data_IF_281144823040
#
_entry.id   IF_281144823040
#
_cell.length_a   1.000
_cell.length_b   1.000
_cell.length_c   1.000
_cell.angle_alpha   90.00
_cell.angle_beta   90.00
_cell.angle_gamma   90.00
#
_symmetry.space_group_name_H-M   'P 1'
#
loop_
_entity.id
_entity.type
_entity.pdbx_description
1 polymer ?
#
# COMPACT_ATOMS: atom_id res chain seq x y z
N UNK A 1 0.45 3.86 -4.50
CA UNK A 1 1.52 4.46 -5.27
C UNK A 1 1.79 5.66 -5.90
N UNK A 2 0.57 6.29 -6.81
CA UNK A 2 0.71 7.51 -7.35
C UNK A 2 1.19 8.61 -6.21
N UNK A 3 0.94 8.48 -5.03
CA UNK A 3 1.11 9.60 -3.98
C UNK A 3 2.89 9.02 -3.70
N UNK A 4 3.10 8.21 -3.06
CA UNK A 4 4.20 8.05 -3.41
C UNK A 4 5.37 8.35 -4.54
N UNK A 5 4.90 7.69 -5.43
CA UNK A 5 5.64 8.56 -6.68
C UNK A 5 6.01 9.90 -6.88
N UNK A 6 5.52 10.59 -6.31
CA UNK A 6 4.68 12.34 -6.72
C UNK A 6 5.78 12.60 -5.13
N UNK A 7 5.31 12.18 -4.34
CA UNK A 7 6.25 12.44 -2.90
C UNK A 7 7.68 11.97 -3.58
N UNK A 8 8.01 11.12 -4.14
CA UNK A 8 9.47 10.89 -4.81
C UNK A 8 10.21 12.22 -5.88
N UNK A 9 9.12 12.63 -6.61
CA UNK A 9 9.76 13.37 -7.24
C UNK A 9 9.57 15.34 -6.77
N UNK A 10 9.01 15.08 -5.94
CA UNK A 10 8.99 16.28 -5.61
C UNK A 10 10.22 16.79 -4.52
N UNK A 11 10.26 15.40 -3.78
CA UNK A 11 11.61 15.45 -2.96
C UNK A 11 12.96 16.09 -4.11
N UNK A 12 12.93 15.24 -5.14
CA UNK A 12 14.13 14.77 -6.22
C UNK A 12 13.97 16.62 -6.60
N UNK A 13 12.76 17.39 -6.68
CA UNK A 13 12.60 18.90 -7.02
C UNK A 13 12.69 19.52 -5.60
N UNK A 14 13.05 18.90 -4.67
CA UNK A 14 13.43 20.11 -3.41
C UNK A 14 12.67 20.48 -2.19
N UNK A 15 11.66 19.37 -2.56
CA UNK A 15 10.43 19.78 -1.41
C UNK A 15 11.04 18.38 -0.08
N UNK A 16 10.62 19.06 0.97
CA UNK A 16 11.19 18.21 2.14
C UNK A 16 9.68 18.37 3.03
N UNK A 17 9.56 17.34 3.75
CA UNK A 17 8.85 16.81 4.89
C UNK A 17 9.23 17.92 6.46
N UNK A 18 8.22 17.91 7.00
CA UNK A 18 8.67 18.00 8.16
C UNK A 18 9.88 17.83 8.80
N UNK A 19 9.73 15.96 9.03
CA UNK A 19 11.14 15.13 9.86
C UNK A 19 12.25 15.50 9.19
N UNK A 20 12.47 15.49 7.65
CA UNK A 20 13.33 16.19 7.16
C UNK A 20 14.25 17.50 7.07
N UNK A 21 13.27 18.67 7.42
CA UNK A 21 13.34 20.30 8.02
C UNK A 21 13.85 20.03 9.71
N UNK A 22 12.95 19.66 10.20
CA UNK A 22 13.84 19.26 11.70
C UNK A 22 14.68 18.35 11.97
N UNK A 23 15.13 17.65 10.77
CA UNK A 23 16.14 16.98 10.99
C UNK A 23 17.80 17.79 10.33
N UNK A 24 17.29 18.71 9.51
CA UNK A 24 18.14 19.75 9.04
C UNK A 24 18.79 20.46 9.95
N UNK A 25 17.38 21.41 10.55
CA UNK A 25 17.83 22.01 11.71
C UNK A 25 19.22 22.36 12.39
N UNK A 26 20.14 23.29 12.67
CA UNK A 26 21.43 23.10 13.57
C UNK A 26 20.28 23.05 15.30
N UNK A 27 21.48 22.07 15.68
CA UNK A 27 20.70 21.60 17.02
C UNK A 27 21.16 22.71 17.54
N UNK A 28 21.93 23.71 17.89
CA UNK A 28 22.45 25.01 18.93
C UNK A 28 21.56 26.45 18.37
N UNK A 29 20.33 25.87 17.42
CA UNK A 29 19.40 27.32 16.83
C UNK A 29 18.25 26.88 16.84
N UNK A 30 17.89 25.68 17.58
CA UNK A 30 16.50 25.26 17.53
C UNK A 30 15.86 26.06 18.85
N UNK A 31 14.62 26.41 18.03
CA UNK A 31 13.90 27.21 18.92
C UNK A 31 13.12 26.32 20.12
N UNK A 32 12.29 27.10 21.06
CA UNK A 32 11.24 25.79 21.78
C UNK A 32 9.98 24.86 21.33
N UNK A 33 9.69 25.69 19.96
CA UNK A 33 9.06 25.19 19.16
C UNK A 33 9.35 24.11 18.37
N UNK A 34 10.65 23.86 17.99
CA UNK A 34 11.29 23.27 17.27
C UNK A 34 11.45 21.75 18.30
N UNK A 35 11.88 22.48 19.25
CA UNK A 35 12.39 21.55 19.97
C UNK A 35 11.33 20.65 20.73
N UNK A 36 10.38 21.33 21.03
CA UNK A 36 8.96 20.67 21.27
C UNK A 36 8.27 19.68 19.92
N UNK A 37 8.04 19.98 18.74
CA UNK A 37 8.12 19.09 17.82
C UNK A 37 9.25 17.96 17.87
N UNK A 38 10.49 18.26 17.86
CA UNK A 38 11.05 17.17 17.79
C UNK A 38 11.21 15.96 19.15
N UNK A 39 10.50 16.45 20.30
CA UNK A 39 9.99 15.74 21.37
C UNK A 39 8.85 15.30 20.98
N UNK A 40 8.10 15.45 20.36
CA UNK A 40 6.69 15.33 20.37
C UNK A 40 6.51 13.49 18.51
N UNK A 41 7.37 14.26 17.95
CA UNK A 41 7.63 13.21 17.23
C UNK A 41 8.59 12.55 16.59
N UNK A 42 9.61 12.41 17.00
CA UNK A 42 11.08 11.98 16.69
C UNK A 42 11.11 10.69 17.62
N UNK A 43 10.11 10.30 18.11
CA UNK A 43 9.90 8.79 18.95
C UNK A 43 8.65 8.12 18.34
N UNK A 44 8.48 8.44 17.05
CA UNK A 44 7.21 7.80 16.13
C UNK A 44 7.94 6.62 14.64
N UNK A 45 8.33 5.66 16.08
CA UNK A 45 8.94 4.25 15.25
C UNK A 45 8.37 3.15 16.70
N UNK A 46 8.83 2.00 16.37
CA UNK A 46 8.36 0.81 16.68
C UNK A 46 9.01 0.50 17.78
N UNK A 47 8.98 0.41 19.15
CA UNK A 47 9.59 0.35 20.23
C UNK A 47 10.81 -0.80 20.48
N UNK A 48 10.76 -1.39 18.92
CA UNK A 48 12.06 -3.25 18.66
C UNK A 48 12.54 -2.49 17.89
N UNK A 49 12.80 -0.92 17.15
CA UNK A 49 13.68 -0.38 16.28
C UNK A 49 14.56 0.83 17.27
N UNK A 50 13.80 0.91 18.11
CA UNK A 50 13.96 2.08 19.50
C UNK A 50 15.45 1.68 19.96
N UNK A 51 14.94 -0.08 19.97
CA UNK A 51 16.00 -0.67 21.02
C UNK A 51 17.32 -1.11 20.57
N UNK A 52 17.51 -0.85 19.10
CA UNK A 52 18.74 -0.96 18.77
C UNK A 52 20.23 -0.06 19.33
N UNK A 53 19.23 0.79 19.42
CA UNK A 53 20.19 2.07 19.54
C UNK A 53 19.93 2.38 21.43
N UNK A 54 21.31 2.20 22.05
CA UNK A 54 20.90 2.20 23.47
C UNK A 54 20.95 3.51 24.07
N UNK A 55 21.29 4.46 23.44
CA UNK A 55 20.83 6.11 23.20
C UNK A 55 19.75 6.37 22.93
N UNK A 56 19.07 6.18 21.55
CA UNK A 56 17.75 6.64 21.34
C UNK A 56 16.65 6.19 23.02
N UNK A 57 16.98 4.99 23.26
CA UNK A 57 16.11 4.21 24.51
C UNK A 57 16.19 5.24 25.80
N UNK A 58 17.81 6.04 26.05
CA UNK A 58 18.21 6.79 27.16
C UNK A 58 16.81 8.43 26.63
N UNK A 59 17.52 8.94 25.51
CA UNK A 59 16.39 9.74 25.43
C UNK A 59 14.93 9.36 25.09
N UNK A 60 14.44 8.14 25.19
CA UNK A 60 12.81 8.34 25.45
C UNK A 60 12.52 7.49 26.81
N UNK A 61 13.37 7.34 27.55
CA UNK A 61 13.00 6.84 28.74
C UNK A 61 13.10 8.47 29.45
N UNK A 62 13.53 9.54 29.14
CA UNK A 62 14.11 11.19 29.43
C UNK A 62 13.18 11.96 28.79
N UNK A 63 12.57 11.49 27.83
CA UNK A 63 11.41 12.65 27.09
C UNK A 63 10.51 13.62 28.04
N UNK A 64 10.01 13.05 29.24
CA UNK A 64 8.94 13.93 30.10
C UNK A 64 10.54 14.66 30.54
N UNK A 65 10.84 14.57 30.58
CA UNK A 65 12.06 16.08 31.25
C UNK A 65 13.22 16.70 30.30
N UNK A 66 12.61 16.59 29.05
CA UNK A 66 12.95 17.74 28.04
C UNK A 66 13.38 18.60 28.22
N UNK A 67 12.94 19.58 28.80
CA UNK A 67 12.82 20.66 29.35
C UNK A 67 15.20 20.95 29.87
N UNK A 68 15.26 20.10 30.13
CA UNK A 68 16.66 20.18 30.76
C UNK A 68 17.67 19.27 29.70
N UNK A 69 17.26 19.21 28.55
CA UNK A 69 17.99 18.36 27.41
C UNK A 69 18.96 19.69 26.87
N UNK A 70 19.95 19.60 26.68
CA UNK A 70 21.40 19.90 26.18
C UNK A 70 20.85 20.02 24.61
N UNK A 71 21.61 20.97 23.83
CA UNK A 71 21.50 20.50 22.49
C UNK A 71 21.95 19.32 21.41
N UNK A 72 23.06 18.50 22.74
CA UNK A 72 23.68 17.87 21.86
C UNK A 72 22.37 16.60 22.65
N UNK A 73 21.64 16.31 23.07
CA UNK A 73 20.79 15.70 23.13
C UNK A 73 19.54 16.01 21.93
N UNK A 74 19.35 16.88 21.62
CA UNK A 74 18.64 16.92 20.76
C UNK A 74 19.14 16.47 19.39
N UNK A 75 20.60 16.94 19.16
CA UNK A 75 21.02 16.54 18.08
C UNK A 75 21.33 14.96 17.71
N UNK A 76 21.74 13.81 18.98
CA UNK A 76 21.49 12.90 18.95
C UNK A 76 20.33 12.28 18.81
N UNK A 77 19.18 12.81 19.51
CA UNK A 77 17.65 12.27 18.62
C UNK A 77 17.24 12.61 17.07
N UNK A 78 17.97 14.01 16.52
CA UNK A 78 17.66 14.08 15.39
C UNK A 78 18.56 12.85 14.34
N UNK A 79 19.72 12.09 14.68
CA UNK A 79 20.21 11.56 14.23
C UNK A 79 19.33 10.36 14.46
N UNK A 80 19.13 9.80 15.60
CA UNK A 80 18.62 8.39 16.29
C UNK A 80 17.42 7.81 15.47
N UNK A 81 16.54 8.95 15.14
CA UNK A 81 15.45 8.87 14.47
C UNK A 81 15.58 8.32 12.98
N UNK A 82 16.36 9.14 12.63
CA UNK A 82 16.72 8.59 10.90
C UNK A 82 17.63 7.34 10.80
N UNK A 83 18.26 6.88 11.53
CA UNK A 83 19.62 6.02 11.68
C UNK A 83 18.07 5.06 12.28
N UNK A 84 16.92 4.93 12.57
CA UNK A 84 16.27 3.66 12.73
C UNK A 84 14.78 3.67 11.94
N UNK A 85 14.78 4.55 10.81
CA UNK A 85 14.19 4.49 9.63
C UNK A 85 15.15 3.94 8.47
N UNK A 86 16.49 4.08 8.97
CA UNK A 86 16.96 3.42 7.82
C UNK A 86 17.13 1.65 8.18
N UNK A 87 16.48 0.96 6.72
CA UNK A 87 16.94 -0.44 6.57
C UNK A 87 18.47 -0.80 7.23
N UNK A 88 18.38 -2.17 8.00
CA UNK A 88 19.27 -2.26 8.36
C UNK A 88 20.92 -3.21 7.21
N UNK A 89 20.27 -3.35 6.09
CA UNK A 89 21.38 -3.47 5.44
C UNK A 89 22.33 -2.53 4.75
N UNK A 90 21.37 -1.30 4.41
CA UNK A 90 22.69 0.04 4.47
C UNK A 90 23.07 0.37 6.13
N UNK A 91 22.38 0.38 6.95
CA UNK A 91 23.12 0.54 8.23
C UNK A 91 24.29 -0.48 8.27
N UNK A 92 24.69 -1.29 7.81
CA UNK A 92 25.95 -2.21 7.56
C UNK A 92 26.73 -2.07 6.74
N UNK A 93 26.35 -0.97 6.21
CA UNK A 93 27.42 -0.53 5.03
C UNK A 93 28.37 1.07 5.62
N UNK A 94 29.50 1.33 5.02
CA UNK A 94 29.92 2.39 5.01
C UNK A 94 29.18 3.71 4.32
N UNK A 95 28.91 4.62 4.54
CA UNK A 95 28.97 5.38 5.47
C UNK A 95 28.40 5.48 7.21
N UNK A 96 27.29 5.01 6.82
CA UNK A 96 26.31 4.49 7.78
C UNK A 96 26.56 3.59 9.24
N UNK A 97 27.56 2.68 8.38
CA UNK A 97 27.84 1.78 9.48
C UNK A 97 28.96 2.43 10.91
N UNK A 98 29.80 3.76 10.53
CA UNK A 98 30.45 4.19 11.12
C UNK A 98 29.55 5.22 12.08
N UNK A 99 28.75 5.75 11.85
CA UNK A 99 27.27 6.15 12.66
C UNK A 99 27.08 5.63 13.20
N UNK A 100 26.64 4.28 13.29
CA UNK A 100 25.76 3.15 13.98
C UNK A 100 26.41 3.14 15.33
N UNK A 101 27.96 2.44 14.39
CA UNK A 101 28.69 2.35 15.77
C UNK A 101 29.56 3.66 16.65
N UNK A 102 29.08 4.68 16.42
CA UNK A 102 29.70 6.16 17.14
C UNK A 102 28.05 5.99 18.55
N UNK A 103 26.81 6.15 17.96
CA UNK A 103 26.25 5.71 18.68
C UNK A 103 25.35 6.91 19.15
N UNK A 104 26.45 7.74 19.81
CA UNK A 104 26.08 9.17 20.26
C UNK A 104 27.07 10.25 20.60
N UNK A 105 26.66 11.28 20.55
CA UNK A 105 27.68 12.31 20.63
C UNK A 105 27.72 12.85 18.95
N UNK A 106 26.90 12.77 18.37
CA UNK A 106 26.72 13.28 16.80
C UNK A 106 27.09 14.75 16.89
N UNK A 107 27.68 15.08 15.58
CA UNK A 107 27.85 16.84 15.14
C UNK A 107 27.14 16.74 14.22
N UNK A 108 26.88 17.96 13.48
CA UNK A 108 26.40 18.25 12.49
C UNK A 108 26.83 17.78 10.87
N UNK A 109 27.86 17.44 11.21
CA UNK A 109 28.78 17.05 9.75
C UNK A 109 28.28 15.25 10.00
N UNK A 110 27.96 14.82 10.81
CA UNK A 110 27.00 13.37 11.03
C UNK A 110 25.96 13.66 10.24
N UNK A 111 25.20 14.56 10.93
CA UNK A 111 23.87 14.93 10.38
C UNK A 111 23.69 14.84 8.71
N UNK A 112 24.84 15.68 8.25
CA UNK A 112 25.01 16.01 6.95
C UNK A 112 25.37 14.37 5.86
N UNK A 113 26.15 13.75 6.92
CA UNK A 113 26.36 12.38 5.93
C UNK A 113 25.30 11.16 6.01
N UNK A 114 24.23 11.37 7.28
CA UNK A 114 23.40 10.77 7.31
C UNK A 114 21.77 10.99 5.89
N UNK A 115 21.96 12.31 5.94
CA UNK A 115 21.04 12.99 5.19
C UNK A 115 21.36 12.97 3.44
N UNK A 116 22.49 13.11 3.32
CA UNK A 116 23.62 12.71 2.22
C UNK A 116 22.58 11.12 1.39
N UNK A 117 22.96 10.46 2.73
CA UNK A 117 23.05 8.90 2.15
C UNK A 117 21.24 8.50 1.77
N UNK A 118 20.69 9.33 2.86
CA UNK A 118 19.24 9.34 2.51
C UNK A 118 18.89 9.94 1.25
N UNK A 119 19.33 10.54 0.45
CA UNK A 119 18.80 11.59 -0.66
C UNK A 119 19.35 10.14 -1.56
N UNK A 120 20.67 9.64 -1.45
CA UNK A 120 20.93 8.57 -2.75
C UNK A 120 20.10 7.44 -2.38
N UNK A 121 19.63 7.05 -0.89
CA UNK A 121 18.92 5.89 -1.12
C UNK A 121 17.27 6.34 -2.10
N UNK A 122 17.12 7.37 -1.97
CA UNK A 122 15.28 8.05 -1.99
C UNK A 122 15.31 8.21 -3.93
N UNK A 123 16.98 8.64 -4.33
CA UNK A 123 16.98 8.66 -6.20
C UNK A 123 17.15 7.32 -6.59
N UNK A 124 17.68 6.21 -5.46
CA UNK A 124 17.23 4.81 -6.13
C UNK A 124 15.73 4.40 -6.47
N UNK A 125 15.15 5.00 -5.89
CA UNK A 125 13.65 3.97 -5.62
C UNK A 125 12.87 4.01 -7.12
N UNK A 126 12.78 5.16 -7.67
CA UNK A 126 12.35 4.91 -8.78
C UNK A 126 12.98 4.11 -10.23
N UNK A 127 14.12 4.18 -10.24
CA UNK A 127 15.14 3.96 -11.16
C UNK A 127 15.07 2.03 -10.74
N UNK A 128 15.05 1.89 -9.49
CA UNK A 128 15.43 0.08 -9.22
C UNK A 128 14.16 -0.32 -9.69
N UNK A 129 12.83 0.25 -9.25
CA UNK A 129 11.62 -0.51 -9.83
C UNK A 129 11.56 -0.67 -11.25
N UNK A 130 12.55 0.56 -12.24
CA UNK A 130 11.69 0.45 -13.41
C UNK A 130 12.70 -0.43 -14.15
N UNK A 131 13.74 -0.56 -13.65
CA UNK A 131 15.01 -1.93 -14.04
C UNK A 131 14.42 -3.26 -13.78
N UNK A 132 13.92 -3.49 -12.68
CA UNK A 132 13.42 -4.88 -12.29
C UNK A 132 12.28 -5.03 -13.08
N UNK A 133 11.24 -4.14 -13.24
CA UNK A 133 10.29 -4.25 -14.17
C UNK A 133 10.51 -4.65 -15.71
N UNK A 134 11.47 -3.80 -16.15
CA UNK A 134 12.23 -4.10 -17.26
C UNK A 134 12.49 -5.32 -17.74
N UNK A 135 13.09 -5.68 -16.51
CA UNK A 135 14.38 -7.22 -16.42
C UNK A 135 13.01 -8.11 -16.29
N UNK A 136 11.67 -7.92 -16.36
CA UNK A 136 11.00 -8.65 -15.49
C UNK A 136 11.21 -9.97 -14.40
N UNK A 137 11.65 -9.19 -13.60
CA UNK A 137 12.05 -10.06 -12.37
C UNK A 137 10.62 -8.98 -11.51
N UNK A 138 10.32 -8.36 -11.29
CA UNK A 138 8.74 -7.97 -11.13
C UNK A 138 7.46 -7.24 -12.00
N UNK A 139 6.62 -7.23 -11.78
CA UNK A 139 5.31 -6.44 -12.56
C UNK A 139 4.80 -5.73 -11.52
N UNK A 140 4.77 -4.41 -11.98
CA UNK A 140 4.35 -2.88 -10.97
C UNK A 140 2.92 -2.69 -11.49
N UNK A 141 2.04 -2.30 -10.47
CA UNK A 141 0.69 -2.00 -10.27
C UNK A 141 0.78 -0.42 -9.91
N UNK A 142 -0.07 0.03 -9.97
CA UNK A 142 -0.63 1.71 -9.62
C UNK A 142 -1.61 1.34 -8.79
N UNK A 143 -2.08 2.82 -7.91
CA UNK A 143 -3.29 2.65 -7.62
C UNK A 143 -4.19 3.81 -8.41
N UNK A 144 -5.38 4.48 -8.20
CA UNK A 144 -5.61 5.38 -8.58
C UNK A 144 -4.93 6.99 -7.59
N UNK A 145 -5.22 8.12 -8.69
CA UNK A 145 -4.25 8.88 -8.30
C UNK A 145 -4.15 9.37 -6.68
N UNK A 146 -5.14 9.78 -6.31
CA UNK A 146 -5.43 10.11 -4.54
C UNK A 146 -5.97 8.89 -4.06
N UNK A 147 -5.77 7.82 -4.40
CA UNK A 147 -6.20 6.69 -3.42
C UNK A 147 -7.40 6.55 -2.75
N UNK A 148 -8.86 6.84 -4.06
CA UNK A 148 -9.88 6.88 -3.65
C UNK A 148 -10.59 5.86 -3.30
N UNK A 149 -11.33 5.72 -2.85
CA UNK A 149 -12.67 4.54 -2.74
C UNK A 149 -13.87 4.82 -3.58
N UNK A 150 -12.87 4.30 -5.34
CA UNK A 150 -13.57 4.61 -6.75
C UNK A 150 -15.44 4.17 -7.00
N UNK A 151 -16.18 2.76 -5.83
CA UNK A 151 -17.35 2.75 -6.23
C UNK A 151 -17.61 3.99 -5.35
N UNK A 152 -17.48 4.47 -4.28
CA UNK A 152 -18.01 5.54 -3.82
C UNK A 152 -17.87 6.87 -4.22
N UNK A 153 -16.89 7.04 -5.19
CA UNK A 153 -17.08 8.32 -6.36
C UNK A 153 -17.90 8.01 -7.36
N UNK A 154 -17.61 6.85 -7.54
CA UNK A 154 -18.46 6.24 -8.77
C UNK A 154 -20.01 6.79 -8.45
N UNK A 155 -20.57 6.09 -7.34
CA UNK A 155 -22.12 6.83 -6.78
C UNK A 155 -22.20 5.82 -5.13
N UNK A 156 -22.45 7.13 -4.40
CA UNK A 156 -22.53 6.35 -2.78
C UNK A 156 -23.11 5.58 -2.67
N UNK A 157 -24.71 5.19 -3.67
CA UNK A 157 -25.57 4.38 -3.57
C UNK A 157 -25.29 3.07 -3.01
N UNK A 158 -24.04 2.70 -4.42
CA UNK A 158 -23.49 1.23 -4.12
C UNK A 158 -23.36 0.83 -2.39
N UNK A 159 -22.90 1.88 -1.35
CA UNK A 159 -22.86 1.34 -0.46
C UNK A 159 -24.27 0.62 0.23
N UNK A 160 -25.14 0.88 0.15
CA UNK A 160 -26.44 0.32 0.57
C UNK A 160 -26.39 -1.09 -0.17
N UNK A 161 -25.27 -1.60 -1.00
CA UNK A 161 -25.81 -2.79 -2.01
C UNK A 161 -25.10 -3.77 -0.83
N UNK A 162 -23.97 -3.56 0.06
CA UNK A 162 -22.90 -4.00 0.44
C UNK A 162 -23.66 -4.57 1.98
N UNK A 163 -24.31 -3.10 2.70
CA UNK A 163 -24.67 -2.72 3.93
C UNK A 163 -25.99 -2.50 3.99
N UNK A 164 -27.16 -2.83 3.47
CA UNK A 164 -28.43 -2.51 3.84
C UNK A 164 -29.22 -1.44 4.85
N UNK A 165 -28.37 -1.39 5.71
CA UNK A 165 -28.48 -0.40 7.29
C UNK A 165 -27.68 0.77 7.12
N UNK A 166 -26.62 0.85 5.52
CA UNK A 166 -25.79 2.23 6.05
C UNK A 166 -26.56 3.52 5.79
N UNK A 167 -26.12 4.90 6.35
CA UNK A 167 -26.72 5.83 6.49
C UNK A 167 -26.43 6.29 5.43
N UNK A 168 -26.91 6.65 4.37
CA UNK A 168 -26.07 7.59 3.14
C UNK A 168 -26.38 8.88 2.81
N UNK A 169 -25.69 9.63 2.65
CA UNK A 169 -25.70 10.99 2.28
C UNK A 169 -27.31 11.35 2.11
N UNK A 170 -27.28 12.77 2.07
CA UNK A 170 -28.76 13.12 1.85
C UNK A 170 -28.18 13.91 0.43
N UNK A 171 -27.21 14.76 0.32
CA UNK A 171 -26.95 14.73 -1.47
C UNK A 171 -25.96 13.55 -1.98
N UNK A 172 -26.61 12.34 -2.98
CA UNK A 172 -26.24 11.78 -3.70
C UNK A 172 -24.56 12.05 -4.25
N UNK A 173 -23.48 11.32 -3.80
CA UNK A 173 -22.59 11.76 -4.70
C UNK A 173 -22.25 10.71 -5.89
N UNK A 174 -22.03 11.11 -7.51
CA UNK A 174 -22.54 10.27 -8.14
C UNK A 174 -21.42 11.16 -9.41
N UNK A 175 -20.44 10.90 -9.26
CA UNK A 175 -19.27 11.13 -10.57
C UNK A 175 -18.18 10.24 -11.24
N UNK A 176 -19.04 9.53 -12.12
CA UNK A 176 -18.30 8.88 -13.23
C UNK A 176 -16.66 8.98 -13.38
N UNK A 177 -17.19 10.62 -13.92
CA UNK A 177 -15.73 10.68 -14.76
C UNK A 177 -14.73 11.31 -14.06
N UNK A 178 -14.84 11.98 -12.62
CA UNK A 178 -13.97 12.16 -11.64
C UNK A 178 -13.31 10.88 -11.47
N UNK A 179 -13.86 9.88 -11.03
CA UNK A 179 -13.44 8.39 -10.87
C UNK A 179 -12.70 7.81 -11.85
N UNK A 180 -12.91 8.14 -13.16
CA UNK A 180 -12.06 7.66 -14.27
C UNK A 180 -11.09 8.59 -14.78
N UNK A 181 -10.80 9.83 -13.87
CA UNK A 181 -9.85 10.77 -14.28
C UNK A 181 -8.72 10.11 -12.76
N UNK A 182 -9.72 10.10 -12.18
CA UNK A 182 -8.66 9.17 -10.87
C UNK A 182 -7.55 7.88 -11.50
N UNK A 183 -8.32 7.17 -11.96
CA UNK A 183 -7.35 5.89 -12.69
C UNK A 183 -6.68 6.40 -13.74
N UNK A 184 -7.00 7.29 -15.18
CA UNK A 184 -6.34 7.54 -15.93
C UNK A 184 -4.89 8.29 -15.38
N UNK A 185 -4.95 9.21 -14.46
CA UNK A 185 -3.86 10.27 -13.25
C UNK A 185 -2.66 9.14 -12.70
N UNK A 186 -3.46 8.24 -12.08
CA UNK A 186 -2.86 7.28 -11.74
C UNK A 186 -1.99 6.01 -12.50
N UNK A 187 -2.54 5.74 -13.38
CA UNK A 187 -1.74 5.41 -15.07
C UNK A 187 -0.79 6.36 -15.34
N UNK A 188 -0.93 7.54 -15.65
CA UNK A 188 -0.13 8.19 -16.48
C UNK A 188 1.03 8.40 -15.73
N UNK A 189 1.07 9.32 -14.61
CA UNK A 189 2.13 9.46 -13.14
C UNK A 189 2.71 8.43 -13.53
N UNK A 190 2.20 6.88 -12.93
CA UNK A 190 3.27 5.45 -13.70
C UNK A 190 4.20 5.39 -14.39
N UNK A 191 3.32 5.51 -15.65
CA UNK A 191 3.84 5.18 -17.12
C UNK A 191 5.13 6.25 -17.29
N UNK A 192 5.04 7.35 -16.92
CA UNK A 192 6.05 9.05 -16.98
C UNK A 192 6.90 8.78 -15.68
N UNK A 193 7.15 8.15 -14.76
CA UNK A 193 7.93 7.51 -13.86
C UNK A 193 8.70 6.62 -14.02
N UNK A 194 8.29 5.46 -14.23
CA UNK A 194 8.92 4.27 -14.63
C UNK A 194 8.73 3.81 -15.89
N UNK A 195 8.42 4.69 -16.95
CA UNK A 195 8.93 4.27 -18.36
C UNK A 195 7.45 3.54 -19.47
N UNK A 196 6.87 3.09 -18.02
CA UNK A 196 6.09 1.90 -19.29
C UNK A 196 4.52 1.46 -18.48
N UNK A 197 3.34 1.65 -19.35
CA UNK A 197 1.90 2.22 -18.51
C UNK A 197 2.03 0.55 -17.72
N UNK A 198 1.34 0.42 -16.46
CA UNK A 198 1.02 -0.93 -15.98
C UNK A 198 -0.08 -1.10 -16.80
N UNK A 199 -0.18 -3.19 -16.79
CA UNK A 199 -1.70 -3.52 -17.10
C UNK A 199 -2.57 -3.88 -15.82
N UNK A 200 -1.88 -4.09 -14.53
CA UNK A 200 -2.72 -4.29 -13.49
C UNK A 200 -2.80 -3.22 -12.65
N UNK A 201 -3.93 -2.93 -11.56
CA UNK A 201 -3.88 -2.13 -11.03
C UNK A 201 -4.74 -2.40 -9.12
N UNK A 202 -4.32 -2.22 -8.65
CA UNK A 202 -4.71 -1.88 -7.45
C UNK A 202 -5.78 -0.97 -7.21
N UNK A 203 -6.84 -1.22 -6.90
CA UNK A 203 -8.02 -0.53 -6.89
C UNK A 203 -7.92 0.01 -4.94
N UNK A 204 -7.69 1.25 -5.17
CA UNK A 204 -7.48 1.85 -3.51
C UNK A 204 -8.66 1.05 -2.21
N UNK A 205 -7.81 0.59 -1.42
CA UNK A 205 -8.44 -0.41 -0.32
C UNK A 205 -9.01 -1.83 -1.01
N UNK A 206 -8.65 -2.24 -2.35
CA UNK A 206 -9.28 -3.66 -2.74
C UNK A 206 -11.13 -2.72 -3.48
N UNK A 207 -11.28 -1.83 -3.21
CA UNK A 207 -12.54 -1.65 -3.49
C UNK A 207 -12.72 -1.33 -5.07
N UNK A 208 -14.19 -2.47 -5.02
CA UNK A 208 -14.62 -2.43 -6.18
C UNK A 208 -15.99 -2.82 -6.43
N UNK A 209 -16.59 -2.73 -7.36
CA UNK A 209 -17.81 -2.70 -7.68
C UNK A 209 -18.14 -3.00 -9.37
N UNK A 210 -18.93 -4.00 -9.66
CA UNK A 210 -19.55 -4.11 -11.72
C UNK A 210 -19.06 -2.82 -12.41
N UNK A 211 -19.50 -1.57 -12.04
CA UNK A 211 -19.29 -0.44 -12.36
C UNK A 211 -17.99 0.28 -12.66
N UNK A 212 -17.18 0.05 -11.59
CA UNK A 212 -15.73 0.53 -11.92
C UNK A 212 -15.11 -0.52 -12.88
N UNK A 213 -15.54 -1.98 -12.83
CA UNK A 213 -14.80 -2.41 -13.52
C UNK A 213 -14.58 -2.15 -14.85
N UNK A 214 -15.76 -1.31 -15.66
CA UNK A 214 -16.05 -1.14 -16.91
C UNK A 214 -14.66 0.02 -16.92
N UNK A 215 -14.61 1.06 -16.07
CA UNK A 215 -13.55 2.10 -16.43
C UNK A 215 -12.11 1.30 -16.43
N UNK A 216 -11.70 0.40 -15.66
CA UNK A 216 -10.50 -0.74 -15.80
C UNK A 216 -10.19 -0.79 -16.90
N UNK A 217 -11.05 -1.62 -17.69
CA UNK A 217 -10.84 -1.98 -18.73
C UNK A 217 -10.85 -0.68 -20.06
N UNK A 218 -11.61 0.65 -19.95
CA UNK A 218 -11.34 1.28 -21.03
C UNK A 218 -9.86 1.60 -20.86
N UNK A 219 -9.42 1.82 -19.64
CA UNK A 219 -7.94 1.95 -19.77
C UNK A 219 -6.86 0.95 -20.27
N UNK A 220 -7.30 -0.22 -20.55
CA UNK A 220 -5.99 -0.94 -20.71
C UNK A 220 -5.51 -1.66 -19.49
N UNK A 221 -6.53 -1.66 -18.14
CA UNK A 221 -6.07 -2.55 -17.09
C UNK A 221 -6.74 -4.07 -17.76
N UNK A 222 -5.87 -5.34 -17.55
CA UNK A 222 -5.96 -6.72 -17.70
C UNK A 222 -6.72 -6.73 -16.32
N UNK A 223 -6.22 -6.34 -15.30
CA UNK A 223 -6.13 -7.55 -13.91
C UNK A 223 -5.85 -6.32 -13.09
N UNK A 224 -6.70 -7.01 -12.06
CA UNK A 224 -7.05 -6.33 -10.19
C UNK A 224 -6.62 -7.14 -9.51
N UNK A 225 -6.59 -6.98 -8.02
CA UNK A 225 -6.70 -7.57 -7.36
C UNK A 225 -8.14 -7.47 -5.73
N UNK A 226 -8.07 -7.72 -5.27
CA UNK A 226 -9.04 -7.70 -4.44
C UNK A 226 -9.37 -8.78 -3.19
N UNK A 227 -10.25 -8.73 -2.03
CA UNK A 227 -10.42 -9.73 -0.90
C UNK A 227 -11.58 -11.07 -1.19
N UNK A 228 -11.04 -12.14 -0.84
CA UNK A 228 -12.17 -13.56 -0.48
C UNK A 228 -13.48 -12.83 -0.60
N UNK A 229 -13.83 -11.91 0.50
CA UNK A 229 -15.75 -11.85 0.72
C UNK A 229 -15.98 -11.23 -0.72
N UNK A 230 -15.18 -10.16 -1.63
CA UNK A 230 -16.13 -10.42 -2.39
C UNK A 230 -16.34 -11.01 -4.01
N UNK A 231 -15.62 -12.02 -3.38
CA UNK A 231 -15.25 -13.23 -4.39
C UNK A 231 -16.59 -14.47 -3.50
N UNK A 232 -16.59 -14.61 -2.52
CA UNK A 232 -18.12 -15.32 -2.00
C UNK A 232 -19.43 -14.16 -2.27
N UNK A 233 -19.16 -13.26 -2.31
CA UNK A 233 -20.33 -12.22 -2.31
C UNK A 233 -20.97 -12.34 -3.46
N UNK A 234 -19.50 -11.98 -4.76
CA UNK A 234 -20.14 -12.03 -6.28
C UNK A 234 -20.61 -13.87 -6.67
N UNK A 235 -20.11 -14.79 -5.60
CA UNK A 235 -21.13 -16.16 -6.61
C UNK A 235 -22.35 -16.76 -5.25
N UNK A 236 -22.51 -15.57 -4.50
CA UNK A 236 -23.43 -15.96 -3.46
C UNK A 236 -23.39 -17.26 -2.90
N UNK A 237 -21.83 -17.89 -2.12
CA UNK A 237 -21.85 -18.81 -1.46
C UNK A 237 -21.52 -17.76 -0.09
N UNK A 238 -21.22 -19.11 0.79
CA UNK A 238 -20.95 -18.79 2.48
C UNK A 238 -19.36 -18.30 2.09
N UNK A 239 -19.43 -17.35 3.13
CA UNK A 239 -17.45 -17.30 3.47
C UNK A 239 -16.46 -18.09 3.27
N UNK A 240 -15.33 -17.96 2.86
CA UNK A 240 -14.70 -19.59 2.53
C UNK A 240 -13.84 -20.05 3.88
N UNK A 241 -14.68 -21.14 4.36
CA UNK A 241 -14.59 -22.50 5.17
C UNK A 241 -12.90 -22.66 5.18
N UNK A 242 -12.31 -22.68 6.31
CA UNK A 242 -10.98 -23.00 6.42
C UNK A 242 -10.94 -24.03 7.90
N UNK A 243 -9.92 -25.07 8.04
CA UNK A 243 -9.87 -25.90 8.60
C UNK A 243 -9.29 -25.40 9.62
N UNK A 244 -8.41 -26.23 10.67
CA UNK A 244 -7.97 -25.95 11.68
C UNK A 244 -6.61 -25.20 11.89
N UNK A 245 -6.41 -25.56 10.46
CA UNK A 245 -4.78 -24.94 10.42
C UNK A 245 -4.72 -23.84 9.03
N UNK A 246 -6.02 -23.06 9.14
CA UNK A 246 -6.03 -22.10 8.54
C UNK A 246 -6.42 -22.30 7.08
N UNK A 247 -6.44 -23.31 6.80
CA UNK A 247 -6.28 -23.64 5.15
C UNK A 247 -7.80 -23.88 4.34
N UNK A 248 -7.74 -23.13 3.58
CA UNK A 248 -9.00 -22.87 2.60
C UNK A 248 -9.57 -24.52 2.28
N UNK A 249 -10.96 -24.81 2.11
CA UNK A 249 -11.32 -25.85 2.42
C UNK A 249 -11.90 -25.82 0.89
N UNK A 250 -12.16 -25.06 0.06
CA UNK A 250 -12.26 -25.24 -1.54
C UNK A 250 -11.32 -24.17 -2.43
N UNK A 251 -10.07 -24.65 -2.03
CA UNK A 251 -8.81 -23.89 -3.31
C UNK A 251 -9.31 -23.52 -3.92
N UNK A 252 -9.44 -24.22 -4.88
CA UNK A 252 -10.22 -24.39 -6.62
C UNK A 252 -10.98 -23.22 -6.70
N UNK A 253 -11.62 -22.74 -5.87
CA UNK A 253 -12.72 -21.67 -6.07
C UNK A 253 -11.55 -20.18 -5.44
N UNK A 254 -11.13 -20.22 -4.30
CA UNK A 254 -10.07 -19.04 -4.11
C UNK A 254 -8.91 -19.09 -5.07
N UNK A 255 -8.60 -20.08 -5.10
CA UNK A 255 -7.26 -20.00 -5.76
C UNK A 255 -6.82 -20.07 -7.25
N UNK A 256 -8.40 -19.49 -7.99
CA UNK A 256 -8.59 -18.97 -9.53
C UNK A 256 -8.59 -17.49 -9.30
N UNK A 257 -8.10 -16.88 -10.31
CA UNK A 257 -8.58 -15.62 -10.81
C UNK A 257 -9.56 -15.70 -11.64
N UNK A 258 -10.83 -14.46 -11.19
CA UNK A 258 -12.23 -14.42 -12.35
C UNK A 258 -11.94 -13.51 -12.58
N UNK A 259 -12.60 -13.40 -14.69
CA UNK A 259 -12.66 -12.93 -14.88
C UNK A 259 -13.97 -11.79 -14.77
N UNK A 260 -14.01 -10.67 -14.13
CA UNK A 260 -15.64 -9.74 -14.43
C UNK A 260 -16.13 -9.49 -15.37
N UNK A 261 -17.43 -10.33 -15.43
CA UNK A 261 -17.83 -10.04 -17.21
C UNK A 261 -18.25 -8.50 -17.40
N UNK A 262 -18.22 -8.00 -18.56
CA UNK A 262 -17.91 -6.52 -19.28
C UNK A 262 -18.78 -7.08 -20.46
N UNK A 263 -20.15 -6.15 -20.71
CA UNK A 263 -21.01 -6.38 -22.15
C UNK A 263 -20.01 -6.34 -23.29
N UNK A 264 -19.46 -6.59 -23.46
CA UNK A 264 -18.76 -6.77 -24.57
C UNK A 264 -17.18 -6.91 -24.45
N UNK A 265 -16.03 -7.63 -24.93
CA UNK A 265 -14.70 -8.07 -25.06
C UNK A 265 -13.50 -7.36 -24.38
N UNK A 266 -13.52 -7.01 -23.59
CA UNK A 266 -12.65 -6.45 -22.74
C UNK A 266 -13.21 -7.17 -21.08
N UNK A 267 -13.17 -8.09 -20.61
CA UNK A 267 -12.69 -8.28 -19.26
C UNK A 267 -11.55 -8.51 -18.55
N UNK A 268 -11.69 -8.18 -17.36
CA UNK A 268 -10.98 -8.16 -16.20
C UNK A 268 -10.22 -9.09 -15.40
N UNK A 269 -9.33 -9.14 -15.47
CA UNK A 269 -9.27 -10.76 -14.53
C UNK A 269 -8.90 -10.19 -13.02
N UNK A 270 -9.81 -11.09 -11.95
CA UNK A 270 -9.57 -10.49 -10.50
C UNK A 270 -8.90 -11.22 -9.80
N UNK A 271 -8.08 -11.46 -9.42
CA UNK A 271 -6.98 -11.97 -8.51
C UNK A 271 -7.57 -11.68 -7.19
N UNK A 272 -7.95 -13.03 -6.25
CA UNK A 272 -8.77 -13.10 -4.77
C UNK A 272 -7.00 -13.44 -3.88
N UNK A 273 -7.64 -12.10 -3.03
CA UNK A 273 -6.35 -12.43 -1.78
C UNK A 273 -6.65 -13.15 -1.07
N UNK A 274 -6.38 -14.29 -0.59
CA UNK A 274 -6.28 -15.49 0.85
C UNK A 274 -5.69 -14.46 2.16
N UNK A 275 -7.31 -14.35 2.78
CA UNK A 275 -7.32 -13.33 3.98
C UNK A 275 -5.97 -14.10 5.34
N UNK A 276 -6.04 -15.49 5.38
CA UNK A 276 -5.46 -16.21 6.43
C UNK A 276 -3.81 -16.07 6.33
N UNK A 277 -3.32 -16.55 4.82
CA UNK A 277 -2.15 -16.51 4.53
C UNK A 277 -1.84 -14.92 4.46
N UNK A 278 -2.21 -14.00 3.81
CA UNK A 278 -1.61 -12.53 3.94
C UNK A 278 -1.78 -11.87 5.50
N UNK A 279 -2.87 -12.23 6.46
CA UNK A 279 -2.94 -11.64 7.44
C UNK A 279 -1.93 -12.43 8.53
N UNK A 280 -1.22 -13.83 8.40
CA UNK A 280 -0.64 -14.55 9.11
C UNK A 280 0.92 -13.39 8.67
N UNK A 281 1.22 -13.27 7.59
CA UNK A 281 2.71 -12.60 7.11
C UNK A 281 2.53 -11.19 7.44
N UNK A 282 1.29 -10.64 7.75
CA UNK A 282 1.07 -9.16 7.83
C UNK A 282 1.03 -8.54 9.56
N UNK A 283 0.90 -9.78 10.23
CA UNK A 283 0.90 -9.62 11.55
C UNK A 283 1.33 -11.05 12.88
N UNK A 284 1.35 -12.09 12.23
CA UNK A 284 1.18 -13.29 13.42
C UNK A 284 3.09 -13.50 13.20
N UNK A 285 3.69 -13.79 11.99
CA UNK A 285 4.79 -14.26 11.59
C UNK A 285 5.85 -13.10 12.13
N UNK A 286 5.49 -11.91 12.38
CA UNK A 286 6.56 -11.07 13.10
C UNK A 286 6.90 -11.27 14.27
N UNK A 287 6.06 -12.58 15.30
CA UNK A 287 6.33 -12.72 16.75
C UNK A 287 6.89 -14.69 16.56
N UNK A 288 7.01 -14.95 15.03
CA UNK A 288 7.70 -16.15 15.09
C UNK A 288 9.11 -16.53 14.52
N UNK A 289 10.30 -17.42 14.69
CA UNK A 289 11.46 -17.16 13.95
C UNK A 289 11.30 -16.97 12.71
N UNK A 290 11.77 -16.80 11.28
CA UNK A 290 11.85 -17.06 10.20
C UNK A 290 11.24 -18.16 9.99
N UNK A 291 11.77 -19.35 10.37
CA UNK A 291 11.74 -21.07 9.89
C UNK A 291 10.45 -21.56 10.16
N UNK A 292 9.81 -20.90 11.56
CA UNK A 292 8.40 -21.58 11.59
C UNK A 292 7.75 -20.82 10.80
N UNK A 293 7.78 -19.59 10.71
CA UNK A 293 6.85 -18.54 9.76
C UNK A 293 6.89 -19.13 8.39
N UNK A 294 7.90 -19.31 7.23
CA UNK A 294 7.92 -20.03 6.32
C UNK A 294 7.73 -21.48 6.05
N UNK A 295 8.43 -22.30 7.24
CA UNK A 295 7.47 -23.89 7.43
C UNK A 295 5.89 -23.42 7.68
N UNK A 296 5.24 -22.54 8.64
CA UNK A 296 3.55 -22.75 8.56
C UNK A 296 2.96 -22.02 7.38
N UNK A 297 3.57 -21.29 6.52
CA UNK A 297 3.05 -20.48 4.88
C UNK A 297 3.38 -21.97 4.23
N UNK A 298 4.64 -22.65 3.98
CA UNK A 298 4.62 -23.75 3.05
C UNK A 298 3.55 -24.69 3.44
N UNK A 299 3.08 -24.91 4.54
CA UNK A 299 2.15 -26.03 4.76
C UNK A 299 0.60 -25.72 4.10
N UNK A 300 0.26 -24.10 4.25
CA UNK A 300 -0.76 -23.84 3.57
C UNK A 300 -0.64 -24.25 1.77
N UNK A 301 0.42 -23.65 0.92
CA UNK A 301 0.60 -23.93 -0.38
C UNK A 301 0.87 -25.18 -0.75
N UNK A 302 1.15 -26.75 0.47
CA UNK A 302 1.11 -27.71 -0.11
C UNK A 302 -0.74 -28.06 -0.15
N UNK A 303 -1.49 -27.46 0.82
CA UNK A 303 -2.61 -27.95 0.51
C UNK A 303 -3.24 -27.31 -0.54
N UNK A 304 -2.72 -26.80 -0.79
CA UNK A 304 -3.15 -25.62 -2.22
C UNK A 304 -3.01 -26.82 -3.51
N UNK A 305 -1.43 -27.54 -3.49
CA UNK A 305 -0.81 -28.12 -4.83
C UNK A 305 -2.03 -29.54 -4.77
N UNK A 306 -1.91 -30.18 -3.36
CA UNK A 306 -2.98 -31.89 -3.71
C UNK A 306 -4.35 -31.44 -4.51
N UNK A 307 -4.64 -29.96 -4.27
CA UNK A 307 -6.21 -30.00 -5.25
C UNK A 307 -5.57 -29.59 -6.56
N UNK A 308 -4.74 -28.45 -6.84
CA UNK A 308 -4.00 -28.34 -7.81
C UNK A 308 -3.44 -29.59 -9.12
N UNK A 309 -2.91 -30.08 -8.70
CA UNK A 309 -2.43 -31.32 -9.37
C UNK A 309 -3.72 -32.57 -10.24
N UNK A 310 -5.34 -31.47 -9.54
CA UNK A 310 -6.38 -32.48 -9.84
C UNK A 310 -6.77 -31.65 -11.62
N UNK A 311 -6.40 -30.51 -11.57
CA UNK A 311 -7.40 -29.87 -12.34
C UNK A 311 -6.22 -29.44 -13.50
N UNK A 312 -6.62 -29.19 -14.45
CA UNK A 312 -6.37 -28.69 -15.91
C UNK A 312 -5.29 -27.40 -15.86
N UNK A 313 -5.33 -26.44 -14.89
CA UNK A 313 -4.48 -25.49 -14.61
C UNK A 313 -3.84 -25.58 -13.20
N UNK A 314 -2.84 -24.75 -12.77
CA UNK A 314 -2.67 -24.54 -11.75
C UNK A 314 -2.94 -23.43 -10.83
N UNK A 315 -3.28 -24.06 -9.73
CA UNK A 315 -4.31 -22.45 -9.03
C UNK A 315 -2.90 -21.48 -8.51
N UNK A 316 -3.57 -20.42 -8.69
CA UNK A 316 -2.47 -19.39 -7.90
C UNK A 316 -2.91 -18.54 -6.46
N UNK A 317 -2.26 -18.45 -5.14
CA UNK A 317 -2.30 -18.64 -4.31
C UNK A 317 -1.59 -16.87 -4.47
N UNK A 318 -2.66 -15.83 -4.10
CA UNK A 318 -2.47 -14.47 -3.86
C UNK A 318 -2.16 -14.04 -2.53
N UNK A 319 -0.78 -13.74 -1.90
CA UNK A 319 -0.96 -13.36 -0.79
C UNK A 319 -0.77 -11.36 -0.93
N UNK A 320 -1.52 -10.71 -0.56
CA UNK A 320 -1.77 -9.54 -0.78
C UNK A 320 -1.76 -8.73 0.30
N UNK A 321 -0.85 -7.65 0.39
CA UNK A 321 -0.20 -6.82 1.70
C UNK A 321 -0.22 -5.59 1.59
N UNK A 322 -0.45 -4.33 2.62
CA UNK A 322 0.30 -3.44 2.76
C UNK A 322 1.62 -3.72 2.91
N UNK A 323 2.86 -3.65 1.78
CA UNK A 323 4.02 -3.71 1.72
C UNK A 323 4.49 -2.71 3.15
N UNK A 324 3.65 -1.31 3.44
CA UNK A 324 5.12 -0.51 4.14
C UNK A 324 4.70 -1.06 5.76
N UNK A 325 3.65 -1.69 6.30
CA UNK A 325 2.85 -1.53 7.13
C UNK A 325 3.64 -2.80 8.29
N UNK A 326 3.99 -4.42 7.73
CA UNK A 326 4.07 -4.83 8.60
C UNK A 326 5.91 -5.17 9.11
N UNK A 327 6.83 -4.13 8.38
CA UNK A 327 7.65 -5.21 8.72
C UNK A 327 8.88 -4.54 9.69
N UNK A 328 8.04 -3.48 10.03
CA UNK A 328 8.90 -2.88 11.64
C UNK A 328 8.23 -3.85 12.74
N UNK A 329 7.31 -4.37 12.78
CA UNK A 329 7.01 -5.18 13.34
C UNK A 329 8.07 -6.59 13.10
N UNK A 330 8.51 -6.92 12.20
CA UNK A 330 9.65 -8.12 12.66
C UNK A 330 10.86 -7.84 13.12
N UNK A 331 12.01 -8.77 13.65
CA UNK A 331 12.80 -8.75 13.72
C UNK A 331 13.77 -8.16 12.70
N UNK A 332 14.87 -7.34 12.72
CA UNK A 332 15.93 -7.21 11.65
C UNK A 332 14.83 -6.67 10.31
N UNK A 333 13.88 -5.48 10.64
CA UNK A 333 12.57 -5.33 9.64
C UNK A 333 12.58 -6.36 8.34
N UNK A 334 11.87 -7.23 8.88
CA UNK A 334 11.59 -8.60 8.42
C UNK A 334 12.70 -9.25 7.30
N UNK A 335 14.07 -8.86 7.08
CA UNK A 335 15.00 -9.32 6.27
C UNK A 335 15.10 -10.60 6.19
N UNK A 336 15.40 -11.23 7.39
CA UNK A 336 15.79 -12.91 7.47
C UNK A 336 14.37 -13.83 7.18
N UNK A 337 13.16 -13.41 7.25
CA UNK A 337 12.21 -13.83 7.09
C UNK A 337 11.69 -14.03 5.41
N UNK A 338 11.78 -12.34 5.24
CA UNK A 338 11.77 -12.50 3.55
C UNK A 338 12.70 -13.38 2.64
N UNK A 339 13.80 -13.04 3.26
CA UNK A 339 15.01 -13.50 2.55
C UNK A 339 14.72 -15.50 2.01
N UNK A 340 13.97 -15.98 3.17
CA UNK A 340 14.06 -17.12 3.80
C UNK A 340 13.15 -17.95 2.94
N UNK A 341 11.74 -16.73 2.87
CA UNK A 341 10.67 -17.23 1.88
C UNK A 341 10.88 -16.95 0.56
N UNK A 342 11.77 -15.81 -0.01
CA UNK A 342 12.09 -15.97 -1.52
C UNK A 342 13.13 -17.24 -2.09
N UNK A 343 14.24 -17.54 -1.07
CA UNK A 343 14.58 -18.64 -1.25
C UNK A 343 14.02 -19.72 -1.21
N UNK A 344 12.84 -20.13 -0.59
CA UNK A 344 12.21 -21.58 0.01
C UNK A 344 11.15 -21.54 -0.97
N UNK A 345 10.18 -20.29 -1.15
CA UNK A 345 9.93 -20.39 -2.64
C UNK A 345 10.00 -20.80 -4.45
N UNK A 346 11.47 -20.11 -4.62
CA UNK A 346 12.12 -20.54 -6.05
C UNK A 346 13.54 -21.44 -6.03
N UNK A 347 12.94 -22.34 -4.74
CA UNK A 347 13.78 -23.99 -4.77
C UNK A 347 13.24 -24.85 -4.73
N UNK A 348 12.07 -24.49 -4.69
CA UNK A 348 10.71 -25.66 -4.45
C UNK A 348 10.22 -25.92 -5.74
N UNK A 349 10.48 -27.07 -5.87
CA UNK A 349 10.49 -27.73 -7.37
C UNK A 349 9.01 -27.70 -8.17
N UNK A 350 8.12 -28.27 -6.73
CA UNK A 350 6.66 -28.09 -7.38
C UNK A 350 5.84 -26.81 -7.05
N UNK A 351 6.65 -25.66 -6.85
CA UNK A 351 6.17 -24.07 -6.89
C UNK A 351 6.79 -23.19 -7.96
N UNK A 352 5.72 -22.56 -8.14
CA UNK A 352 6.50 -21.48 -9.27
C UNK A 352 5.91 -20.10 -8.69
N UNK A 353 6.61 -18.95 -8.97
CA UNK A 353 6.21 -17.58 -8.26
C UNK A 353 6.06 -17.21 -9.85
N UNK A 354 4.96 -16.73 -10.26
CA UNK A 354 4.67 -15.87 -11.57
C UNK A 354 4.07 -14.40 -10.81
N UNK A 355 3.73 -13.53 -11.87
CA UNK A 355 3.05 -12.28 -11.98
C UNK A 355 2.02 -12.49 -12.79
N UNK A 356 0.58 -11.46 -12.18
CA UNK A 356 -0.68 -12.00 -12.97
C UNK A 356 -1.19 -11.93 -14.18
N UNK A 357 -0.06 -11.31 -15.10
CA UNK A 357 -0.22 -10.83 -16.50
C UNK A 357 0.56 -11.94 -17.07
N UNK A 358 1.67 -12.46 -16.53
CA UNK A 358 2.34 -14.65 -17.44
C UNK A 358 1.10 -15.29 -17.13
N UNK A 359 0.60 -14.97 -15.95
CA UNK A 359 -1.03 -16.40 -15.15
C UNK A 359 -1.90 -16.25 -16.77
N UNK A 360 -2.54 -14.92 -16.63
CA UNK A 360 -3.31 -14.61 -17.54
C UNK A 360 -3.09 -14.59 -18.84
N UNK A 361 -2.26 -14.65 -19.18
CA UNK A 361 -1.32 -14.52 -20.68
C UNK A 361 -0.74 -16.55 -21.11
N UNK A 362 -0.82 -17.20 -20.08
CA UNK A 362 -0.80 -18.48 -20.20
C UNK A 362 -2.35 -19.08 -19.94
N UNK A 363 -2.83 -18.81 -19.07
CA UNK A 363 -4.59 -19.73 -19.00
C UNK A 363 -5.56 -18.86 -19.13
N UNK A 364 -5.57 -17.43 -19.52
CA UNK A 364 -6.86 -17.03 -19.35
C UNK A 364 -7.56 -17.28 -20.11
N UNK A 365 -7.86 -17.96 -21.33
CA UNK A 365 -8.57 -18.83 -21.75
C UNK A 365 -9.58 -19.69 -21.03
N UNK A 366 -8.78 -20.15 -20.04
CA UNK A 366 -9.48 -21.30 -18.83
C UNK A 366 -10.28 -20.49 -17.70
N UNK A 367 -9.57 -19.25 -17.78
CA UNK A 367 -10.41 -18.66 -16.82
C UNK A 367 -12.44 -18.38 -16.66
N UNK A 368 -13.03 -18.96 -15.93
CA UNK A 368 -14.22 -18.65 -15.21
C UNK A 368 -14.85 -17.08 -15.61
N UNK A 369 -16.11 -16.90 -15.79
CA UNK A 369 -16.19 -15.76 -15.22
C UNK A 369 -17.34 -15.69 -14.12
N UNK A 370 -17.41 -14.28 -13.38
CA UNK A 370 -18.38 -13.29 -12.56
C UNK A 370 -19.57 -13.34 -13.41
N UNK A 371 -20.79 -13.61 -13.32
CA UNK A 371 -22.09 -12.61 -13.70
C UNK A 371 -22.29 -11.28 -12.99
N UNK A 372 -21.34 -11.11 -12.15
CA UNK A 372 -21.68 -9.54 -11.02
C UNK A 372 -20.40 -9.74 -10.10
N UNK A 373 -19.53 -8.53 -9.91
CA UNK A 373 -19.19 -8.36 -8.78
C UNK A 373 -19.08 -7.61 -7.80
N UNK A 374 -19.40 -7.97 -6.89
CA UNK A 374 -19.97 -7.61 -5.43
C UNK A 374 -19.19 -6.36 -5.01
N UNK A 375 -20.11 -4.90 -4.92
CA UNK A 375 -19.34 -3.91 -4.32
C UNK A 375 -18.89 -3.99 -2.82
N UNK A 376 -17.71 -3.56 -2.27
CA UNK A 376 -16.80 -4.35 -0.95
C UNK A 376 -15.36 -4.05 -1.21
N UNK A 377 -14.70 -3.90 -0.56
CA UNK A 377 -13.12 -3.52 -0.19
C UNK A 377 -12.30 -5.10 0.03
N UNK A 378 -11.35 -4.81 0.54
CA UNK A 378 -10.79 -6.41 0.18
C UNK A 378 -10.71 -7.25 1.48
N UNK A 379 -10.99 -6.10 3.08
CA UNK A 379 -10.81 -6.48 4.38
C UNK A 379 -12.28 -6.39 4.92
N UNK A 380 -13.55 -5.96 3.71
CA UNK A 380 -14.90 -6.02 4.69
C UNK A 380 -15.85 -6.25 3.42
N UNK A 381 -17.05 -6.94 3.57
CA UNK A 381 -18.10 -7.20 2.21
C UNK A 381 -18.70 -6.03 2.25
N UNK A 382 -18.17 -4.89 2.66
CA UNK A 382 -19.06 -3.86 2.18
C UNK A 382 -17.75 -2.29 2.32
N UNK A 383 -18.04 -1.32 2.45
CA UNK A 383 -17.33 -0.14 2.59
C UNK A 383 -17.60 0.87 3.63
N UNK A 384 -18.12 -0.14 5.10
CA UNK A 384 -18.55 0.85 6.20
C UNK A 384 -17.05 1.89 6.97
N UNK A 385 -16.50 1.15 6.58
CA UNK A 385 -15.16 1.99 6.59
C UNK A 385 -14.94 3.92 6.74
N UNK A 386 -15.84 4.12 5.58
CA UNK A 386 -15.42 5.28 4.45
C UNK A 386 -16.81 5.86 4.62
N UNK A 387 -18.28 4.89 4.69
CA UNK A 387 -19.70 5.64 4.23
C UNK A 387 -20.13 4.91 5.44
N UNK A 388 -21.73 5.27 6.32
CA UNK A 388 -22.79 4.64 6.97
C UNK A 388 -22.59 5.28 8.39
N UNK A 389 -21.49 5.89 9.09
CA UNK A 389 -21.38 6.64 10.25
C UNK A 389 -22.28 8.24 9.83
N UNK A 390 -22.06 8.73 10.72
CA UNK A 390 -23.01 10.11 10.58
C UNK A 390 -22.06 11.39 10.07
N UNK A 391 -20.74 11.05 10.70
CA UNK A 391 -19.69 12.07 10.26
C UNK A 391 -19.50 11.54 9.06
N UNK A 392 -19.04 10.84 8.65
CA UNK A 392 -18.45 10.19 7.11
C UNK A 392 -19.89 10.61 6.57
N UNK A 393 -21.23 10.34 6.58
CA UNK A 393 -21.94 10.43 6.19
C UNK A 393 -22.32 12.39 6.00
N UNK A 394 -21.82 12.94 6.72
CA UNK A 394 -21.58 14.65 6.94
C UNK A 394 -20.48 14.92 5.75
N UNK A 395 -19.59 13.97 6.09
CA UNK A 395 -18.24 14.43 5.01
C UNK A 395 -18.49 14.24 3.50
N UNK A 396 -19.40 13.48 3.20
CA UNK A 396 -20.06 13.10 2.00
C UNK A 396 -20.38 14.10 1.01
N UNK A 397 -21.58 14.60 1.96
CA UNK A 397 -22.90 15.76 1.85
C UNK A 397 -21.85 16.94 1.41
N UNK A 398 -20.58 17.26 2.16
CA UNK A 398 -19.42 18.53 2.19
C UNK A 398 -18.62 18.30 0.67
N UNK A 399 -18.33 17.18 0.67
CA UNK A 399 -17.82 17.04 -0.56
C UNK A 399 -19.18 17.42 -1.70
N UNK A 400 -20.17 16.60 -1.52
CA UNK A 400 -21.36 16.92 -3.01
C UNK A 400 -21.36 18.30 -3.20
N UNK A 401 -21.46 18.89 -2.03
CA UNK A 401 -22.02 20.33 -1.97
C UNK A 401 -20.67 21.25 -2.83
N UNK A 402 -19.20 21.09 -2.77
CA UNK A 402 -18.02 21.58 -2.62
C UNK A 402 -18.09 21.39 -4.33
N UNK A 403 -18.08 20.28 -4.71
CA UNK A 403 -18.06 19.61 -6.02
C UNK A 403 -19.21 20.00 -7.02
N UNK A 404 -20.13 20.35 -6.18
CA UNK A 404 -21.53 20.59 -7.10
C UNK A 404 -21.01 22.51 -7.25
N UNK A 405 -20.65 23.30 -6.28
CA UNK A 405 -19.85 24.62 -6.19
C UNK A 405 -18.78 24.91 -7.37
N UNK A 406 -17.67 23.69 -7.52
CA UNK A 406 -16.45 23.53 -8.63
C UNK A 406 -17.41 23.54 -9.82
N UNK A 407 -18.36 22.86 -10.24
CA UNK A 407 -19.52 22.67 -11.15
C UNK A 407 -20.40 24.34 -11.96
N UNK A 408 -20.68 25.09 -10.61
CA UNK A 408 -21.28 26.26 -11.07
C UNK A 408 -20.29 27.18 -11.33
N UNK A 409 -19.38 27.11 -10.63
CA UNK A 409 -17.85 28.24 -11.03
C UNK A 409 -17.22 27.54 -12.39
N UNK A 410 -17.13 26.54 -13.03
CA UNK A 410 -16.58 26.26 -13.98
C UNK A 410 -17.42 26.91 -15.41
N UNK A 411 -18.85 26.17 -14.89
CA UNK A 411 -19.85 27.22 -15.95
C UNK A 411 -20.21 28.36 -15.99
N UNK A 412 -19.77 29.16 -14.91
CA UNK A 412 -19.44 30.57 -15.04
C UNK A 412 -18.70 31.44 -16.04
N UNK A 413 -17.44 30.77 -15.94
CA UNK A 413 -16.83 31.60 -16.91
C UNK A 413 -16.11 32.83 -16.45
N UNK A 414 -16.08 32.63 -15.00
CA UNK A 414 -15.83 33.90 -14.14
C UNK A 414 -14.14 33.34 -13.78
N UNK A 415 -13.68 32.17 -14.33
CA UNK A 415 -12.52 31.51 -13.82
C UNK A 415 -11.60 31.11 -15.01
N UNK A 416 -10.22 31.47 -15.06
CA UNK A 416 -9.46 30.44 -16.14
C UNK A 416 -9.30 28.99 -15.69
N UNK A 417 -8.88 28.31 -17.25
CA UNK A 417 -8.59 26.98 -16.97
C UNK A 417 -7.50 26.45 -16.10
N UNK A 418 -6.60 27.04 -16.12
CA UNK A 418 -5.93 27.11 -14.75
C UNK A 418 -5.82 26.96 -13.51
N UNK A 419 -6.69 28.36 -13.26
CA UNK A 419 -7.33 28.36 -11.87
C UNK A 419 -8.39 27.12 -11.36
N UNK A 420 -9.36 26.48 -12.58
CA UNK A 420 -10.37 25.43 -12.61
C UNK A 420 -9.79 24.27 -12.17
N UNK A 421 -8.41 23.84 -13.28
CA UNK A 421 -7.82 22.59 -13.25
C UNK A 421 -6.89 22.30 -11.61
N UNK A 422 -6.24 23.87 -11.00
CA UNK A 422 -5.87 23.74 -9.41
C UNK A 422 -7.07 23.11 -8.43
N UNK A 423 -7.65 24.08 -8.98
CA UNK A 423 -8.91 23.80 -7.59
C UNK A 423 -10.12 22.49 -7.95
N UNK A 424 -9.61 21.50 -8.97
CA UNK A 424 -10.17 19.85 -9.24
C UNK A 424 -9.01 19.45 -8.74
N UNK A 425 -7.99 19.63 -8.57
CA UNK A 425 -6.59 18.82 -7.55
C UNK A 425 -6.45 18.86 -6.38
N UNK A 426 -7.35 20.08 -6.06
CA UNK A 426 -7.71 19.52 -4.30
C UNK A 426 -9.26 19.03 -4.16
#
# INVERSE_FOLDING_TARGET
TPVLLRQLEDFSNGAKDLYWYYTEINADILTQEDKDFIVSRFFDTNPKVIARFPRYVELRNSNQASSSWTNQDFRDLQMLFNLAWTDPKYLSQEPLKSLVNKGRDFTEDDKFVLLNEHSKLIDKVIPTHAELWKTGQIEITTTPYAHPILPLIFDTNLAAVGDIGAELPTNRFNKPTDAAIQVTKGLDLAERLLGRRPTGMWPAEGAVSQEVLGMFAKEGIEWIATGEHVLSKSLDIPTFKRNTNGIVTNPEVLYTPWYGQLNRQEDVAIFFRDLSISDQVGFTYSGMSPEMAVADMMKALEAAREVSVTMDRPLVVSIVLDGENAWEHYQNDGIDFLSLMYETLTTTDWLKTTTPTEYIEKYGPQIDKLDKVFPASWFQPNFATWIGETEETYAWDYLQKTRAFYDRSNASGEYTAEQLDKAFDY
#
